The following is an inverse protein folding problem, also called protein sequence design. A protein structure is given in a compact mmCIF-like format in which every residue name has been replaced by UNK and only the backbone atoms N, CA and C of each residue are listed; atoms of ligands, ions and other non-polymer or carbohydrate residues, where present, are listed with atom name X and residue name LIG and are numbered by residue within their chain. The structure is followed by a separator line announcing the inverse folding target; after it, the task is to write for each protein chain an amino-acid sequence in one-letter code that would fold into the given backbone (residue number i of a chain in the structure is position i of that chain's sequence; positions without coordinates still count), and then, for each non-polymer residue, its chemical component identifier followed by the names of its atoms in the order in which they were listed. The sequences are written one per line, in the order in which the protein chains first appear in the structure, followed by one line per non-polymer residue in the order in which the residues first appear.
data_IF_581784938526
#
_entry.id   IF_581784938526
#
_cell.length_a   1.000
_cell.length_b   1.000
_cell.length_c   1.000
_cell.angle_alpha   90.00
_cell.angle_beta   90.00
_cell.angle_gamma   90.00
#
_symmetry.space_group_name_H-M   'P 1'
#
loop_
_entity.id
_entity.type
_entity.pdbx_description
1 polymer ?
#
# COMPACT_ATOMS: atom_id res chain seq x y z
N UNK A 1 10.67 5.40 -3.45
CA UNK A 1 10.34 5.89 -2.20
C UNK A 1 8.90 6.73 -1.67
N UNK A 2 8.12 5.47 -1.01
CA UNK A 2 6.53 5.58 -1.18
C UNK A 2 6.48 6.75 0.01
N UNK A 3 6.22 7.44 -0.43
CA UNK A 3 5.43 8.64 0.69
C UNK A 3 4.16 8.50 1.37
N UNK A 4 3.64 9.16 2.42
CA UNK A 4 2.86 9.32 2.74
C UNK A 4 1.78 10.25 2.27
N UNK A 5 2.23 10.66 1.45
CA UNK A 5 1.75 12.18 1.00
C UNK A 5 0.79 12.36 -0.69
N UNK A 6 1.36 10.84 -0.74
CA UNK A 6 0.96 10.37 -2.49
C UNK A 6 -0.80 10.20 -2.31
N UNK A 7 -1.65 9.64 -3.50
CA UNK A 7 -2.55 9.69 -2.96
C UNK A 7 -3.08 8.00 -3.32
N UNK A 8 -4.09 7.74 -3.03
CA UNK A 8 -4.18 6.01 -3.02
C UNK A 8 -4.42 5.60 -4.29
N UNK A 9 -5.13 6.61 -5.44
CA UNK A 9 -5.35 5.95 -6.63
C UNK A 9 -3.76 6.53 -7.63
N UNK A 10 -3.06 7.03 -7.10
CA UNK A 10 -1.93 7.26 -7.95
C UNK A 10 -0.75 6.05 -7.42
N UNK A 11 -0.75 5.24 -6.46
CA UNK A 11 0.08 4.38 -5.71
C UNK A 11 -0.77 2.83 -6.52
N UNK A 12 -1.92 3.03 -7.45
CA UNK A 12 -2.54 1.71 -7.56
C UNK A 12 -2.46 2.46 -9.23
N UNK A 13 -2.31 3.16 -9.77
CA UNK A 13 -2.01 3.60 -11.31
C UNK A 13 -0.56 3.22 -11.37
N UNK A 14 0.46 3.38 -10.58
CA UNK A 14 1.97 3.12 -10.79
C UNK A 14 1.93 1.68 -9.57
N UNK A 15 1.44 1.24 -9.26
CA UNK A 15 1.23 -0.46 -9.04
C UNK A 15 -0.27 -1.10 -8.80
N UNK A 16 -0.60 -2.10 -9.64
CA UNK A 16 -1.80 -2.66 -9.46
C UNK A 16 -1.84 -3.50 -8.46
N UNK A 17 -0.80 -4.19 -7.95
CA UNK A 17 -0.63 -5.02 -6.90
C UNK A 17 -1.01 -4.56 -5.72
N UNK A 18 -0.85 -2.93 -5.40
CA UNK A 18 -1.34 -2.06 -4.59
C UNK A 18 -2.79 -2.46 -4.14
N UNK A 19 -3.28 -2.57 -5.45
CA UNK A 19 -4.86 -2.40 -5.11
C UNK A 19 -5.38 -3.34 -3.94
N UNK A 20 -4.51 -4.74 -4.13
CA UNK A 20 -4.67 -6.03 -3.66
C UNK A 20 -4.86 -5.81 -2.09
N UNK A 21 -3.58 -5.11 -1.40
CA UNK A 21 -3.31 -4.26 -0.36
C UNK A 21 -4.46 -3.78 0.14
N UNK A 22 -4.59 -2.89 -0.43
CA UNK A 22 -5.53 -2.19 0.21
C UNK A 22 -7.40 -2.85 0.47
N UNK A 23 -7.35 -3.61 -0.87
CA UNK A 23 -8.90 -4.42 -0.55
C UNK A 23 -8.97 -5.53 0.60
N UNK A 24 -7.59 -5.74 0.70
CA UNK A 24 -7.25 -6.26 2.26
C UNK A 24 -7.46 -5.83 3.13
N UNK A 25 -7.01 -4.44 3.71
CA UNK A 25 -7.77 -3.75 4.43
C UNK A 25 -9.44 -3.00 4.07
N UNK A 26 -9.68 -3.02 2.99
CA UNK A 26 -11.48 -2.86 2.61
C UNK A 26 -11.61 -2.20 1.51
N UNK A 27 -13.06 -2.78 1.06
CA UNK A 27 -13.33 -2.15 -0.68
C UNK A 27 -13.39 -0.41 -0.64
N UNK A 28 -13.17 0.33 0.11
CA UNK A 28 -13.47 2.28 0.17
C UNK A 28 -12.29 2.47 0.33
N UNK A 29 -11.16 1.95 -0.48
CA UNK A 29 -10.16 2.98 -0.54
C UNK A 29 -10.09 3.37 -1.60
N UNK A 30 -11.07 2.96 -2.79
CA UNK A 30 -10.88 3.50 -3.94
C UNK A 30 -12.06 4.24 -4.45
N UNK A 31 -12.78 4.88 -3.11
CA UNK A 31 -13.97 5.56 -3.77
C UNK A 31 -13.50 7.18 -3.78
N UNK A 32 -13.17 7.11 -5.31
CA UNK A 32 -13.03 8.14 -6.17
C UNK A 32 -12.30 9.42 -5.74
N UNK A 33 -12.29 10.03 -4.40
CA UNK A 33 -12.27 11.40 -3.92
C UNK A 33 -11.22 12.15 -3.53
N UNK A 34 -9.72 11.56 -4.55
CA UNK A 34 -8.14 12.43 -4.11
C UNK A 34 -7.98 12.08 -2.86
N UNK A 35 -8.01 11.14 -2.22
CA UNK A 35 -7.65 11.20 -0.34
C UNK A 35 -6.40 10.81 -0.46
N UNK A 36 -5.74 11.40 -0.48
CA UNK A 36 -4.18 10.83 0.41
C UNK A 36 -4.02 9.62 1.19
N UNK A 37 -2.79 8.84 0.88
CA UNK A 37 -2.54 7.58 1.77
C UNK A 37 -3.02 7.50 3.02
N UNK A 38 -1.93 8.80 3.67
CA UNK A 38 -2.15 9.10 5.01
C UNK A 38 -3.82 9.31 5.36
N UNK A 39 -4.47 10.10 4.74
CA UNK A 39 -5.90 10.28 5.33
C UNK A 39 -7.40 8.89 5.04
N UNK A 40 -6.65 8.05 4.25
CA UNK A 40 -7.18 7.05 4.19
C UNK A 40 -7.15 5.90 5.30
N UNK A 41 -5.91 5.84 5.80
CA UNK A 41 -5.50 5.18 6.67
C UNK A 41 -6.14 5.64 7.71
N UNK A 42 -5.98 7.13 8.07
CA UNK A 42 -6.60 8.05 9.66
C UNK A 42 -7.99 7.94 9.81
N UNK A 43 -8.84 8.03 8.29
CA UNK A 43 -10.61 7.44 8.26
C UNK A 43 -10.55 6.02 8.81
N UNK A 44 -9.92 5.03 8.35
CA UNK A 44 -10.19 3.65 8.47
C UNK A 44 -9.22 3.15 10.03
N UNK A 45 -8.78 4.10 10.53
CA UNK A 45 -7.69 3.91 11.81
C UNK A 45 -6.98 2.48 11.71
N UNK A 46 -6.57 2.69 10.36
CA UNK A 46 -5.12 1.93 9.90
C UNK A 46 -3.91 2.33 9.95
N UNK A 47 -2.66 1.33 10.51
CA UNK A 47 -1.60 1.47 10.96
C UNK A 47 -1.14 2.08 9.41
N UNK A 48 -0.52 3.25 9.55
CA UNK A 48 0.21 4.04 8.12
C UNK A 48 1.06 3.40 7.75
N UNK A 49 1.89 2.61 8.60
CA UNK A 49 3.50 2.54 8.82
C UNK A 49 3.78 0.73 8.26
N UNK A 50 2.61 0.36 9.12
CA UNK A 50 2.42 -1.06 8.97
C UNK A 50 1.59 -1.23 7.17
N UNK A 51 0.84 -0.39 6.52
CA UNK A 51 0.35 -0.61 5.01
C UNK A 51 1.39 0.23 4.68
N UNK A 52 2.15 1.16 4.54
CA UNK A 52 3.61 1.23 3.57
C UNK A 52 4.48 0.36 3.70
N UNK A 53 4.81 -0.57 4.70
CA UNK A 53 5.35 -1.41 4.76
C UNK A 53 5.52 -2.62 3.92
N UNK A 54 3.88 -3.50 4.00
CA UNK A 54 3.18 -4.00 3.25
C UNK A 54 3.40 -3.88 2.03
N UNK A 55 3.18 -2.31 1.26
CA UNK A 55 3.25 -1.86 -0.07
C UNK A 55 4.92 -1.67 -0.63
N UNK A 56 5.62 -1.57 0.23
CA UNK A 56 6.83 -1.80 0.12
C UNK A 56 7.42 -3.16 -0.35
N UNK A 57 6.88 -4.34 0.16
CA UNK A 57 7.44 -5.35 0.24
C UNK A 57 6.90 -6.01 -0.89
N UNK A 58 5.68 -5.10 -1.66
CA UNK A 58 5.17 -5.80 -2.96
C UNK A 58 6.12 -4.84 -4.08
N UNK A 59 6.85 -4.38 -3.82
CA UNK A 59 7.83 -3.47 -4.94
C UNK A 59 9.24 -4.76 -4.76
N UNK A 60 9.46 -4.77 -3.57
CA UNK A 60 10.49 -6.14 -3.53
C UNK A 60 10.16 -7.29 -3.85
N UNK A 61 9.37 -7.81 -3.79
CA UNK A 61 8.09 -9.18 -4.22
C UNK A 61 9.08 -9.58 -5.53
N UNK A 62 8.45 -8.00 -6.87
CA UNK A 62 9.00 -8.56 -7.97
C UNK A 62 10.31 -8.29 -8.36
N UNK A 63 11.61 -8.00 -7.69
CA UNK A 63 12.71 -8.14 -7.21
C UNK A 63 13.64 -8.78 -6.41
N UNK A 64 12.82 -9.58 -5.29
CA UNK A 64 13.70 -10.50 -4.63
C UNK A 64 12.75 -11.78 -3.99
N UNK A 65 12.66 -12.80 -4.37
CA UNK A 65 12.72 -13.81 -3.80
C UNK A 65 14.32 -14.19 -3.65
N UNK A 66 14.99 -14.00 -2.47
CA UNK A 66 16.12 -14.32 -2.10
C UNK A 66 15.59 -14.43 -0.58
N UNK A 67 14.77 -15.68 -0.44
CA UNK A 67 14.90 -16.14 0.85
C UNK A 67 16.38 -17.01 1.26
N UNK A 68 16.90 -15.99 2.11
CA UNK A 68 18.16 -16.70 2.80
C UNK A 68 17.53 -17.51 4.04
N UNK A 69 16.80 -18.70 3.57
CA UNK A 69 16.63 -20.18 4.86
C UNK A 69 18.05 -19.70 5.55
N UNK A 70 18.44 -19.03 7.01
CA UNK A 70 19.08 -19.39 7.79
C UNK A 70 18.54 -19.28 8.82
N UNK A 71 18.42 -20.32 9.43
CA UNK A 71 18.33 -20.94 11.03
C UNK A 71 18.74 -22.71 11.17
#
# INVERSE_FOLDING_TARGET
MLTPYIFVGEIVAQNYNAAGIFRQFGPDFCSGDGISHKNACEKKKLDLTENISELGKLDQESAGNDENFLA
#
